data_IF_320418019289
#
_entry.id   IF_320418019289
#
_cell.length_a   1.000
_cell.length_b   1.000
_cell.length_c   1.000
_cell.angle_alpha   90.00
_cell.angle_beta   90.00
_cell.angle_gamma   90.00
#
_symmetry.space_group_name_H-M   'P 1'
#
loop_
_entity.id
_entity.type
_entity.pdbx_description
1 polymer ?
#
# COMPACT_ATOMS: atom_id res chain seq x y z
N UNK A 1 -49.80 5.62 13.34
CA UNK A 1 -48.94 5.20 13.07
C UNK A 1 -48.25 5.47 12.49
N UNK A 2 -46.91 6.47 12.03
CA UNK A 2 -45.99 6.86 11.15
C UNK A 2 -44.60 5.56 11.29
N UNK A 3 -44.39 4.73 10.74
CA UNK A 3 -43.15 3.98 10.30
C UNK A 3 -42.25 4.62 10.22
N UNK A 4 -41.16 5.03 11.26
CA UNK A 4 -39.83 5.37 11.29
C UNK A 4 -39.04 4.14 10.26
N UNK A 5 -38.79 4.05 9.09
CA UNK A 5 -37.70 3.24 8.17
C UNK A 5 -36.13 4.04 8.92
N UNK A 6 -35.83 3.70 9.22
CA UNK A 6 -34.30 3.34 10.11
C UNK A 6 -33.60 3.00 9.24
N UNK A 7 -32.74 3.32 7.91
CA UNK A 7 -32.39 3.01 7.16
C UNK A 7 -30.61 3.13 7.87
N UNK A 8 -30.48 1.91 8.70
CA UNK A 8 -29.33 1.72 8.91
C UNK A 8 -28.42 1.84 7.62
N UNK A 9 -27.81 2.63 6.91
CA UNK A 9 -26.19 3.03 6.18
C UNK A 9 -25.59 1.74 6.86
N UNK A 10 -25.42 0.44 6.49
CA UNK A 10 -23.96 -0.53 6.45
C UNK A 10 -23.04 0.07 5.84
N UNK A 11 -22.53 1.27 6.73
CA UNK A 11 -21.25 1.33 6.24
C UNK A 11 -20.57 0.34 5.47
N UNK A 12 -20.16 -0.63 4.83
CA UNK A 12 -19.05 -1.89 4.94
C UNK A 12 -18.25 -0.86 4.63
N UNK A 13 -16.85 -0.99 5.63
CA UNK A 13 -15.88 -0.64 5.43
C UNK A 13 -14.94 -2.06 4.51
N UNK A 14 -15.42 -1.59 2.94
CA UNK A 14 -14.46 -2.41 2.25
C UNK A 14 -13.34 -2.28 2.69
N UNK A 15 -12.80 -2.96 3.77
CA UNK A 15 -10.71 -3.03 3.88
C UNK A 15 -10.74 -3.96 2.23
N UNK A 16 -10.30 -3.28 1.60
CA UNK A 16 -9.73 -3.28 -0.01
C UNK A 16 -8.07 -3.97 0.80
N UNK A 17 -7.97 -5.17 0.69
CA UNK A 17 -7.08 -5.94 1.23
C UNK A 17 -6.07 -5.59 -0.27
N UNK A 18 -4.89 -5.22 -0.39
CA UNK A 18 -3.93 -5.29 -0.95
C UNK A 18 -3.83 -6.43 -1.58
N UNK A 19 -3.17 -6.68 -2.84
CA UNK A 19 -2.63 -7.90 -3.16
C UNK A 19 -0.91 -8.23 -2.32
N UNK A 20 -0.87 -9.11 -1.65
CA UNK A 20 0.77 -9.30 -0.83
C UNK A 20 1.43 -10.26 -1.32
N UNK A 21 2.94 -10.27 -1.27
CA UNK A 21 3.25 -11.11 -1.40
C UNK A 21 4.32 -11.14 -0.14
N UNK A 22 5.56 -12.59 -0.06
CA UNK A 22 6.49 -12.52 0.59
C UNK A 22 7.55 -12.30 -0.18
N UNK A 23 7.10 -12.57 -1.26
CA UNK A 23 8.76 -12.32 -2.39
C UNK A 23 8.76 -10.93 -2.65
N UNK A 24 9.65 -10.13 -3.47
CA UNK A 24 9.70 -9.26 -3.91
C UNK A 24 9.58 -9.52 -5.75
N UNK A 25 8.99 -8.00 -5.97
CA UNK A 25 8.72 -8.42 -7.69
C UNK A 25 10.22 -8.45 -8.60
N UNK A 26 11.13 -7.64 -7.80
CA UNK A 26 12.15 -7.13 -8.19
C UNK A 26 13.46 -7.82 -8.01
N UNK A 27 13.78 -8.00 -9.38
CA UNK A 27 15.14 -8.69 -9.47
C UNK A 27 16.69 -7.32 -9.99
N UNK A 28 17.66 -7.29 -9.52
CA UNK A 28 18.91 -6.14 -9.90
C UNK A 28 18.61 -5.74 -11.80
N UNK A 29 18.20 -7.01 -12.25
CA UNK A 29 18.32 -6.60 -14.20
C UNK A 29 17.26 -5.97 -14.42
N UNK A 30 16.09 -6.13 -13.60
CA UNK A 30 14.55 -5.26 -13.97
C UNK A 30 14.24 -3.83 -12.80
N UNK A 31 14.88 -3.50 -11.91
CA UNK A 31 15.76 -2.58 -11.70
C UNK A 31 16.07 -1.31 -12.16
N UNK A 32 14.99 0.01 -12.35
CA UNK A 32 14.99 0.81 -13.38
C UNK A 32 14.91 2.41 -12.27
N UNK A 33 15.91 3.23 -12.51
CA UNK A 33 15.74 4.70 -12.08
C UNK A 33 15.33 5.55 -12.73
N UNK A 34 14.37 6.44 -12.31
CA UNK A 34 13.41 7.09 -12.85
C UNK A 34 13.51 8.51 -12.01
N UNK A 35 14.02 9.63 -12.38
CA UNK A 35 14.77 10.85 -11.84
C UNK A 35 13.70 12.22 -11.61
N UNK A 36 12.25 11.70 -12.27
CA UNK A 36 11.35 12.14 -12.53
C UNK A 36 10.22 11.78 -10.55
N UNK A 37 10.79 10.75 -10.62
CA UNK A 37 10.30 10.01 -9.43
C UNK A 37 10.43 10.76 -7.93
N UNK A 38 11.92 11.43 -8.01
CA UNK A 38 12.27 12.23 -6.94
C UNK A 38 11.48 13.51 -6.31
N UNK A 39 11.04 13.73 -5.07
CA UNK A 39 10.88 14.98 -4.60
C UNK A 39 9.65 14.59 -3.89
N UNK A 40 8.87 16.01 -3.78
CA UNK A 40 7.15 16.05 -2.78
C UNK A 40 5.97 15.93 -4.19
N UNK A 41 5.27 14.95 -3.48
CA UNK A 41 4.00 15.03 -4.33
C UNK A 41 2.66 15.18 -3.74
N UNK A 42 1.87 15.55 -3.80
CA UNK A 42 0.67 15.82 -2.95
C UNK A 42 -0.58 14.89 -3.96
N UNK A 43 -1.29 14.47 -3.07
CA UNK A 43 -2.48 13.98 -3.04
C UNK A 43 -3.50 14.21 -2.68
N UNK A 44 -4.87 14.70 -3.23
CA UNK A 44 -5.91 15.20 -2.63
C UNK A 44 -7.25 14.31 -2.67
N UNK A 45 -7.53 13.91 -1.54
CA UNK A 45 -8.87 12.86 -1.20
C UNK A 45 -9.52 13.53 -0.74
N UNK A 46 -10.55 14.26 -1.23
CA UNK A 46 -11.69 15.25 -0.53
C UNK A 46 -11.22 16.55 -0.13
N UNK A 47 -11.05 16.77 1.39
CA UNK A 47 -10.30 17.76 1.85
C UNK A 47 -9.12 17.50 2.81
N UNK A 48 -8.16 16.13 2.88
CA UNK A 48 -7.40 15.44 3.26
C UNK A 48 -6.25 15.62 2.35
N UNK A 49 -5.41 15.82 2.23
CA UNK A 49 -3.67 16.04 1.57
C UNK A 49 -2.69 15.11 2.20
N UNK A 50 -2.62 14.02 1.58
CA UNK A 50 -1.35 12.96 1.64
C UNK A 50 -0.30 13.44 1.33
N UNK A 51 0.61 13.39 1.57
CA UNK A 51 1.67 13.35 0.54
C UNK A 51 2.83 12.63 0.88
N UNK A 52 3.74 12.42 0.19
CA UNK A 52 4.87 11.70 -0.79
C UNK A 52 5.88 12.19 -1.47
N UNK A 53 6.74 11.92 -0.30
CA UNK A 53 8.02 12.23 -0.53
C UNK A 53 9.07 11.29 -1.00
N UNK A 54 10.21 10.93 -2.33
CA UNK A 54 10.67 9.68 -2.38
C UNK A 54 12.13 10.05 -2.80
N UNK A 55 13.24 9.53 -2.23
CA UNK A 55 14.08 10.00 -2.41
C UNK A 55 15.35 8.53 -2.67
N UNK A 56 16.35 8.85 -2.76
CA UNK A 56 17.67 7.86 -3.12
C UNK A 56 17.15 7.16 -4.69
N UNK A 57 17.02 5.82 -5.01
CA UNK A 57 16.88 5.20 -6.41
C UNK A 57 18.46 4.57 -6.75
N UNK A 58 19.64 5.37 -6.83
CA UNK A 58 20.45 4.97 -6.97
C UNK A 58 21.72 4.99 -6.17
N UNK A 59 22.50 3.97 -6.29
CA UNK A 59 23.46 4.16 -4.99
C UNK A 59 25.13 4.30 -5.90
N UNK A 60 25.28 5.49 -5.54
CA UNK A 60 26.16 6.16 -6.18
C UNK A 60 27.89 5.35 -6.04
N UNK A 61 27.62 4.60 -4.62
CA UNK A 61 29.19 4.21 -4.82
C UNK A 61 29.55 2.65 -5.37
N UNK A 62 28.16 2.10 -5.80
CA UNK A 62 28.27 0.56 -6.37
C UNK A 62 27.94 1.51 -7.85
N UNK A 63 27.74 2.52 -8.06
CA UNK A 63 27.10 2.90 -9.72
C UNK A 63 25.91 2.13 -10.15
N UNK A 64 25.11 2.01 -9.12
CA UNK A 64 24.02 0.72 -9.45
C UNK A 64 22.61 1.11 -8.88
N UNK A 65 21.38 1.29 -9.51
CA UNK A 65 20.26 1.17 -9.33
C UNK A 65 19.85 0.44 -8.44
N UNK A 66 19.41 1.41 -6.92
CA UNK A 66 18.89 0.71 -6.07
C UNK A 66 17.01 0.81 -5.57
N UNK A 67 16.64 0.96 -4.29
CA UNK A 67 15.74 1.00 -3.79
C UNK A 67 15.68 2.78 -4.01
N UNK A 68 13.95 3.17 -3.58
CA UNK A 68 14.01 4.49 -3.06
C UNK A 68 13.71 4.15 -1.74
N UNK A 69 13.60 5.43 -1.02
CA UNK A 69 12.61 5.44 0.34
C UNK A 69 11.53 6.34 0.10
N UNK A 70 10.46 5.73 0.42
CA UNK A 70 9.65 6.26 0.29
C UNK A 70 9.03 7.08 1.90
N UNK A 71 8.88 8.47 2.13
CA UNK A 71 7.96 9.19 3.38
C UNK A 71 6.63 9.60 2.91
N UNK A 72 5.40 8.36 3.72
CA UNK A 72 3.93 8.79 3.28
C UNK A 72 3.63 9.55 4.46
N UNK A 73 2.75 11.00 4.51
CA UNK A 73 2.43 11.77 5.46
C UNK A 73 0.96 11.58 5.57
N UNK A 74 0.19 11.41 6.16
CA UNK A 74 -1.26 11.67 6.22
C UNK A 74 -1.82 12.34 7.23
N UNK A 75 -1.90 13.26 7.20
CA UNK A 75 -2.70 13.89 8.56
C UNK A 75 -1.30 14.35 9.45
N UNK A 76 -1.32 13.39 10.59
CA UNK A 76 -0.17 13.89 11.40
C UNK A 76 0.15 12.27 11.64
N UNK A 77 0.32 10.96 10.36
CA UNK A 77 0.33 9.90 10.72
C UNK A 77 1.96 10.09 9.67
N UNK A 78 2.88 9.53 9.85
CA UNK A 78 3.87 9.08 9.05
C UNK A 78 4.30 7.73 8.95
N UNK A 79 4.60 7.22 7.53
CA UNK A 79 5.08 5.95 7.43
C UNK A 79 6.29 5.67 6.47
N UNK A 80 7.19 4.99 6.37
CA UNK A 80 8.33 4.83 5.64
C UNK A 80 8.60 3.77 4.86
N UNK A 81 8.09 3.56 3.63
CA UNK A 81 8.66 2.07 2.93
C UNK A 81 9.94 2.67 2.02
N UNK A 82 10.14 1.30 1.72
CA UNK A 82 11.28 0.89 0.45
C UNK A 82 10.55 0.80 -0.60
N UNK A 83 11.05 1.38 -1.98
CA UNK A 83 10.12 1.27 -3.17
C UNK A 83 11.27 0.51 -3.81
N UNK A 84 10.86 -0.21 -4.62
CA UNK A 84 11.56 -0.77 -6.44
C UNK A 84 11.23 -0.60 -6.87
N UNK A 85 11.61 0.47 -8.11
CA UNK A 85 10.63 0.65 -9.66
C UNK A 85 11.45 -0.04 -10.15
N UNK A 86 10.52 -1.05 -11.16
CA UNK A 86 10.70 -2.28 -11.74
C UNK A 86 9.81 -2.57 -12.99
N UNK A 87 10.84 -2.59 -13.56
CA UNK A 87 10.13 -2.61 -15.25
C UNK A 87 10.24 -4.02 -15.54
N UNK A 88 8.88 -4.59 -16.26
CA UNK A 88 8.57 -5.61 -16.57
C UNK A 88 7.89 -5.09 -18.51
N UNK A 89 7.93 -5.85 -19.32
CA UNK A 89 7.80 -5.43 -20.61
C UNK A 89 7.83 -4.04 -20.72
N UNK A 90 6.68 -3.63 -21.54
CA UNK A 90 6.41 -2.08 -21.63
C UNK A 90 6.39 -1.00 -20.37
N UNK A 91 6.14 -1.90 -19.50
CA UNK A 91 5.46 -1.34 -17.62
C UNK A 91 6.36 -0.89 -16.58
N UNK A 92 6.02 -0.17 -15.92
CA UNK A 92 6.70 0.20 -14.64
C UNK A 92 5.74 -0.42 -13.06
N UNK A 93 6.65 -0.75 -12.54
CA UNK A 93 5.41 -1.14 -10.99
C UNK A 93 6.37 -0.57 -9.90
N UNK A 94 5.89 -0.01 -8.98
CA UNK A 94 6.23 -0.03 -7.86
C UNK A 94 6.21 -1.66 -6.65
N UNK A 95 7.33 -1.79 -6.11
CA UNK A 95 7.41 -3.23 -5.57
C UNK A 95 7.23 -2.16 -3.77
N UNK A 96 6.85 -2.09 -2.92
CA UNK A 96 6.61 -1.39 -2.05
C UNK A 96 6.88 -1.99 -0.62
N UNK A 97 7.46 -2.29 0.21
CA UNK A 97 7.68 -2.76 1.20
C UNK A 97 8.31 -1.92 2.45
N UNK A 98 7.46 -2.50 3.61
CA UNK A 98 7.33 -1.32 4.70
C UNK A 98 8.77 -1.25 5.41
N UNK A 99 9.58 -0.01 5.07
CA UNK A 99 11.13 0.08 6.10
C UNK A 99 10.94 -0.24 7.62
N UNK A 100 11.59 -1.32 8.48
CA UNK A 100 11.79 -1.43 10.14
C UNK A 100 10.74 -1.44 10.65
N UNK A 101 10.16 -2.30 10.69
CA UNK A 101 8.64 -2.69 11.79
C UNK A 101 8.94 -2.23 12.57
N UNK A 102 10.57 -2.69 13.19
CA UNK A 102 10.81 -2.60 14.48
C UNK A 102 11.24 -1.09 15.50
N UNK A 103 11.12 -0.08 14.35
CA UNK A 103 11.34 1.51 14.54
C UNK A 103 10.16 2.18 14.03
N UNK A 104 9.17 1.27 14.50
CA UNK A 104 7.53 2.07 14.01
C UNK A 104 7.41 2.85 15.30
N UNK A 105 7.60 4.13 15.29
CA UNK A 105 7.92 4.92 15.86
C UNK A 105 6.21 5.72 15.71
N UNK A 106 5.16 5.28 16.66
CA UNK A 106 4.27 6.01 16.68
C UNK A 106 4.46 7.34 17.71
N UNK A 107 4.68 8.80 16.68
CA UNK A 107 4.71 9.67 17.42
C UNK A 107 3.23 9.96 18.28
N UNK A 108 3.08 10.01 19.54
CA UNK A 108 2.28 10.31 20.04
C UNK A 108 1.15 11.05 18.96
N UNK A 109 -0.19 10.32 18.72
CA UNK A 109 -1.59 10.94 18.53
C UNK A 109 -2.03 9.70 17.06
N UNK A 110 -3.20 9.11 17.75
CA UNK A 110 -4.32 8.87 17.15
C UNK A 110 -4.42 7.41 16.57
N UNK A 111 -5.03 6.45 17.55
CA UNK A 111 -6.42 5.84 16.96
C UNK A 111 -6.95 6.01 18.16
N UNK A 112 -8.16 7.49 18.19
CA UNK A 112 -8.99 7.15 19.03
C UNK A 112 -10.20 6.18 18.07
N UNK A 113 -10.11 5.62 18.89
CA UNK A 113 -11.57 4.55 18.77
C UNK A 113 -12.48 5.17 19.46
N UNK A 114 -13.55 5.81 19.51
CA UNK A 114 -14.48 5.69 20.62
C UNK A 114 -14.89 4.56 20.92
N UNK A 115 -14.31 4.01 21.82
CA UNK A 115 -15.56 3.35 22.58
C UNK A 115 -16.53 4.19 23.49
N UNK A 116 -17.43 4.47 23.09
CA UNK A 116 -18.56 5.07 23.81
C UNK A 116 -18.89 3.87 24.49
N UNK A 117 -18.49 4.01 25.99
CA UNK A 117 -18.72 3.61 27.30
C UNK A 117 -19.74 4.25 27.90
N UNK A 118 -20.91 4.56 27.41
CA UNK A 118 -21.85 5.27 28.52
C UNK A 118 -21.46 5.41 29.53
N UNK A 119 -21.00 6.48 30.25
CA UNK A 119 -20.82 6.32 32.03
C UNK A 119 -19.71 7.00 32.48
N UNK A 120 -19.01 7.83 31.64
CA UNK A 120 -17.60 7.98 32.29
C UNK A 120 -17.66 9.47 32.10
N UNK A 121 -18.09 10.52 32.73
CA UNK A 121 -17.65 11.58 32.57
C UNK A 121 -16.13 12.15 33.63
N UNK A 122 -15.25 12.12 32.52
CA UNK A 122 -14.25 12.61 33.20
C UNK A 122 -13.50 13.96 32.24
N UNK A 123 -13.58 15.18 32.61
CA UNK A 123 -12.87 16.10 32.06
C UNK A 123 -11.50 16.20 31.87
N UNK A 124 -11.35 15.64 31.46
CA UNK A 124 -9.67 16.00 30.68
C UNK A 124 -9.13 14.85 29.21
N UNK A 125 -9.44 15.82 28.47
CA UNK A 125 -8.84 14.73 27.27
C UNK A 125 -7.62 14.52 27.23
N UNK A 126 -7.45 12.85 27.81
CA UNK A 126 -6.70 11.92 28.11
C UNK A 126 -6.31 11.70 26.77
N UNK A 127 -5.52 12.34 25.78
CA UNK A 127 -5.27 11.67 24.12
C UNK A 127 -4.36 9.87 24.56
N UNK A 128 -5.33 9.22 24.38
CA UNK A 128 -4.47 7.53 24.78
C UNK A 128 -3.09 7.47 23.47
N UNK A 129 -1.99 7.64 23.95
CA UNK A 129 -0.95 7.54 23.69
C UNK A 129 -0.84 5.49 23.50
N UNK A 130 -1.22 4.92 22.18
CA UNK A 130 -1.43 3.80 21.69
C UNK A 130 0.15 3.85 21.00
N UNK A 131 0.66 2.85 21.77
CA UNK A 131 1.78 2.00 21.68
C UNK A 131 1.61 0.69 21.00
N UNK A 132 2.02 0.54 19.99
CA UNK A 132 1.97 -1.21 19.63
C UNK A 132 2.74 -2.51 20.59
N UNK A 133 2.08 -2.91 21.24
CA UNK A 133 2.88 -3.59 21.83
C UNK A 133 3.95 -4.09 21.40
N UNK A 134 4.91 -4.72 21.96
CA UNK A 134 6.51 -5.13 20.81
C UNK A 134 6.08 -6.48 21.04
N UNK A 135 5.20 -7.38 21.84
CA UNK A 135 4.76 -8.52 21.25
C UNK A 135 3.46 -8.90 20.29
N UNK A 136 3.34 -7.80 19.73
CA UNK A 136 1.77 -7.67 18.30
C UNK A 136 2.99 -7.36 17.76
N UNK A 137 4.08 -6.77 17.71
CA UNK A 137 5.00 -5.89 16.37
C UNK A 137 5.51 -7.23 15.78
N UNK A 138 6.46 -8.40 16.93
CA UNK A 138 6.57 -9.60 16.26
C UNK A 138 6.06 -10.51 15.78
N UNK A 139 4.45 -10.48 15.72
CA UNK A 139 3.84 -11.12 14.95
C UNK A 139 3.47 -10.48 13.63
N UNK A 140 3.53 -9.17 13.44
CA UNK A 140 3.57 -8.46 12.38
C UNK A 140 4.65 -9.04 11.42
N UNK A 141 4.30 -9.74 10.08
CA UNK A 141 4.72 -10.30 8.81
C UNK A 141 4.81 -9.06 8.02
N UNK A 142 5.93 -8.34 7.53
CA UNK A 142 6.24 -7.37 6.35
C UNK A 142 5.78 -8.21 5.03
N UNK A 143 5.15 -8.06 4.00
CA UNK A 143 4.89 -7.85 2.73
C UNK A 143 5.37 -7.14 1.97
N UNK A 144 5.44 -7.53 0.43
CA UNK A 144 5.77 -6.40 -0.77
C UNK A 144 3.48 -6.69 -0.72
N UNK A 145 3.59 -4.92 -1.20
CA UNK A 145 2.68 -4.82 -2.15
C UNK A 145 2.91 -4.12 -3.76
N UNK A 146 2.28 -4.68 -4.74
CA UNK A 146 2.49 -3.97 -5.63
C UNK A 146 1.65 -2.90 -6.25
N UNK A 147 2.25 -2.13 -6.95
CA UNK A 147 1.31 -1.69 -8.46
C UNK A 147 1.88 -1.17 -9.53
N UNK A 148 0.94 -0.85 -10.54
CA UNK A 148 1.42 -0.74 -12.07
C UNK A 148 1.46 1.00 -11.29
N UNK A 149 2.38 1.59 -12.49
CA UNK A 149 2.89 3.04 -11.98
C UNK A 149 2.86 3.75 -13.25
N UNK A 150 2.65 4.95 -13.71
CA UNK A 150 2.94 5.61 -14.91
C UNK A 150 3.39 6.98 -14.04
N UNK A 151 4.32 7.21 -14.45
CA UNK A 151 5.50 8.64 -14.06
C UNK A 151 5.51 9.86 -15.32
N UNK A 152 4.90 10.84 -15.06
CA UNK A 152 5.29 11.77 -15.79
C UNK A 152 5.86 13.09 -14.96
N UNK A 153 5.92 14.39 -15.78
CA UNK A 153 7.07 14.72 -15.28
C UNK A 153 6.15 16.03 -14.09
N UNK A 154 4.85 15.87 -13.77
CA UNK A 154 4.28 16.58 -12.63
C UNK A 154 3.36 15.85 -12.42
N UNK A 155 3.02 14.85 -12.94
CA UNK A 155 1.67 13.38 -12.34
C UNK A 155 2.51 12.39 -12.15
N UNK A 156 2.12 11.50 -11.21
CA UNK A 156 2.17 10.11 -11.32
C UNK A 156 0.80 9.52 -10.64
N UNK A 157 0.38 8.70 -11.61
CA UNK A 157 -0.46 7.84 -11.33
C UNK A 157 -0.09 5.92 -10.77
N UNK A 158 -0.61 5.96 -9.92
CA UNK A 158 -0.59 4.73 -9.37
C UNK A 158 -1.86 3.43 -9.27
N UNK A 159 -1.73 2.81 -9.90
CA UNK A 159 -2.92 2.03 -10.03
C UNK A 159 -2.34 0.24 -9.56
N UNK A 160 -3.19 0.33 -8.23
CA UNK A 160 -3.51 -1.00 -7.07
C UNK A 160 -3.82 -1.72 -7.69
N UNK A 161 -3.63 -3.41 -7.97
CA UNK A 161 -3.98 -4.76 -8.31
C UNK A 161 -5.97 -4.72 -6.84
N UNK A 162 -6.79 -4.88 -7.61
CA UNK A 162 -8.03 -5.48 -7.37
C UNK A 162 -8.11 -6.70 -6.35
N UNK A 163 -8.04 -6.76 -5.67
CA UNK A 163 -8.28 -8.05 -4.48
C UNK A 163 -9.26 -8.99 -5.39
N UNK A 164 -10.57 -8.42 -5.81
CA UNK A 164 -12.08 -9.36 -5.88
C UNK A 164 -11.48 -9.90 -7.43
N UNK A 165 -10.66 -8.66 -8.06
CA UNK A 165 -10.55 -9.66 -9.54
C UNK A 165 -9.44 -10.79 -9.20
N UNK A 166 -8.62 -10.67 -8.22
CA UNK A 166 -7.60 -12.06 -7.75
C UNK A 166 -8.09 -13.13 -7.82
N UNK A 167 -8.62 -13.07 -6.48
CA UNK A 167 -10.20 -13.77 -6.33
C UNK A 167 -11.05 -14.71 -7.10
N UNK A 168 -11.66 -13.88 -8.16
CA UNK A 168 -12.22 -14.32 -9.47
C UNK A 168 -11.31 -15.04 -9.90
N UNK A 169 -10.25 -14.86 -10.26
CA UNK A 169 -9.45 -15.53 -10.82
C UNK A 169 -8.65 -17.16 -10.49
N UNK A 170 -8.49 -16.70 -9.38
CA UNK A 170 -8.53 -18.31 -8.62
C UNK A 170 -10.04 -18.96 -8.41
N UNK A 171 -10.83 -18.36 -8.14
CA UNK A 171 -12.35 -19.44 -8.20
C UNK A 171 -12.38 -19.85 -9.49
N UNK A 172 -12.35 -18.96 -10.44
CA UNK A 172 -12.37 -19.64 -11.97
C UNK A 172 -11.39 -20.65 -12.47
N UNK A 173 -10.20 -21.04 -11.73
CA UNK A 173 -9.23 -21.39 -12.11
C UNK A 173 -8.39 -21.13 -12.95
N UNK A 174 -8.62 -19.87 -13.67
CA UNK A 174 -7.92 -19.04 -15.07
C UNK A 174 -6.27 -18.65 -14.59
N UNK A 175 -5.90 -19.21 -13.26
CA UNK A 175 -4.33 -18.63 -13.12
C UNK A 175 -3.74 -19.94 -11.92
N UNK A 176 -2.72 -20.03 -11.77
CA UNK A 176 -2.07 -20.98 -10.97
C UNK A 176 -0.89 -20.61 -10.56
N UNK A 177 -0.75 -19.12 -10.05
CA UNK A 177 0.25 -18.68 -9.15
C UNK A 177 0.26 -18.78 -7.78
N UNK A 178 0.99 -19.55 -7.47
CA UNK A 178 1.28 -19.76 -6.09
C UNK A 178 1.13 -19.10 -5.26
N UNK A 179 0.16 -19.57 -3.86
CA UNK A 179 -0.40 -18.96 -2.81
C UNK A 179 -0.89 -19.30 -1.45
N UNK A 180 -1.31 -19.02 -0.99
CA UNK A 180 -2.14 -19.14 0.19
C UNK A 180 -2.84 -18.42 0.73
N UNK A 181 -3.95 -18.64 1.34
CA UNK A 181 -5.27 -17.92 1.91
C UNK A 181 -5.09 -17.97 3.63
N UNK A 182 -5.30 -16.94 3.99
CA UNK A 182 -5.22 -16.76 5.31
C UNK A 182 -7.04 -17.21 5.80
N UNK A 183 -7.21 -17.26 7.28
CA UNK A 183 -8.19 -17.95 7.77
C UNK A 183 -9.21 -17.04 7.77
N UNK A 184 -9.32 -15.43 7.48
CA UNK A 184 -10.14 -14.23 7.28
C UNK A 184 -10.16 -14.10 5.76
N UNK A 185 -9.76 -15.18 4.85
CA UNK A 185 -9.94 -14.75 3.48
C UNK A 185 -9.09 -14.37 2.64
N UNK A 186 -7.92 -13.29 3.40
CA UNK A 186 -6.81 -12.65 2.51
C UNK A 186 -6.09 -13.74 1.56
N UNK A 187 -5.69 -13.29 0.93
CA UNK A 187 -4.86 -13.87 -0.58
C UNK A 187 -3.38 -13.65 -0.06
N UNK A 188 -2.05 -14.75 0.20
CA UNK A 188 -0.68 -14.19 0.36
C UNK A 188 -0.15 -14.78 -1.08
N UNK A 189 0.55 -14.05 -1.87
CA UNK A 189 1.33 -14.44 -3.08
C UNK A 189 2.71 -15.18 -2.17
N UNK A 190 2.90 -16.56 -2.77
CA UNK A 190 3.81 -17.40 -2.09
C UNK A 190 4.91 -18.02 -3.48
N UNK A 191 4.39 -17.28 -4.94
CA UNK A 191 4.97 -17.61 -5.73
C UNK A 191 6.26 -16.63 -5.87
N UNK A 192 7.80 -17.52 -6.63
CA UNK A 192 9.08 -16.96 -6.46
C UNK A 192 9.04 -15.61 -7.67
N UNK A 193 9.96 -14.47 -7.45
CA UNK A 193 9.71 -13.75 -8.11
C UNK A 193 9.48 -13.89 -9.76
N UNK A 194 10.28 -14.84 -9.82
CA UNK A 194 10.25 -14.68 -11.85
C UNK A 194 8.77 -15.34 -12.18
N UNK A 195 8.24 -15.57 -11.10
CA UNK A 195 6.45 -16.21 -11.53
C UNK A 195 5.61 -15.21 -11.13
N UNK A 196 5.99 -14.18 -10.26
CA UNK A 196 5.37 -13.12 -10.16
C UNK A 196 5.39 -12.06 -11.29
N UNK A 197 7.04 -11.59 -11.47
CA UNK A 197 7.27 -10.75 -12.74
C UNK A 197 6.37 -11.08 -14.14
N UNK A 198 6.68 -13.04 -14.29
CA UNK A 198 5.39 -13.20 -15.75
C UNK A 198 3.74 -12.77 -15.21
N UNK A 199 3.42 -12.89 -13.89
CA UNK A 199 2.18 -12.36 -14.12
C UNK A 199 1.83 -11.33 -13.82
N UNK A 200 2.31 -10.38 -13.44
CA UNK A 200 2.34 -9.09 -13.19
C UNK A 200 2.25 -8.64 -14.99
N UNK A 201 3.05 -8.51 -14.99
CA UNK A 201 3.65 -8.53 -16.92
C UNK A 201 2.38 -9.20 -17.80
N UNK A 202 1.96 -10.54 -17.58
CA UNK A 202 1.27 -10.56 -18.44
C UNK A 202 -0.74 -9.93 -18.28
N UNK A 203 -0.64 -9.66 -17.39
CA UNK A 203 -1.96 -9.03 -16.67
C UNK A 203 -1.67 -7.40 -16.68
N UNK A 204 -0.46 -6.86 -17.06
CA UNK A 204 -0.39 -5.06 -16.81
C UNK A 204 -1.27 -4.21 -17.77
N UNK A 205 -2.00 -4.77 -18.72
CA UNK A 205 -3.25 -4.05 -19.95
C UNK A 205 -4.57 -4.73 -19.44
N UNK A 206 -4.98 -5.90 -18.51
CA UNK A 206 -6.22 -5.59 -17.86
C UNK A 206 -6.57 -4.72 -16.87
N UNK A 207 -7.68 -3.79 -17.40
CA UNK A 207 -8.19 -2.14 -16.92
C UNK A 207 -8.88 -3.41 -16.00
N UNK A 208 -9.97 -4.77 -15.73
CA UNK A 208 -10.18 -5.03 -14.61
C UNK A 208 -9.56 -5.44 -13.24
N UNK A 209 -7.65 -5.49 -13.78
CA UNK A 209 -7.11 -5.94 -12.76
C UNK A 209 -6.74 -4.90 -11.74
N UNK A 210 -7.07 -3.58 -11.85
CA UNK A 210 -7.15 -2.72 -10.81
C UNK A 210 -8.20 -1.66 -10.69
N UNK A 211 -7.64 -1.04 -9.22
CA UNK A 211 -8.66 -0.01 -8.57
C UNK A 211 -8.81 1.31 -9.28
N UNK A 212 -9.17 2.40 -9.10
CA UNK A 212 -9.69 3.71 -9.51
C UNK A 212 -8.17 4.40 -9.05
N UNK A 213 -6.65 4.54 -9.85
CA UNK A 213 -5.67 4.89 -9.65
C UNK A 213 -5.59 6.33 -8.77
N UNK A 214 -5.00 5.93 -7.75
CA UNK A 214 -4.29 7.41 -7.21
C UNK A 214 -3.23 8.06 -8.02
N UNK A 215 -3.62 9.65 -7.73
CA UNK A 215 -3.33 10.66 -8.59
C UNK A 215 -2.32 10.78 -7.77
N UNK A 216 -1.16 11.95 -7.77
CA UNK A 216 -0.39 12.36 -7.13
C UNK A 216 0.07 13.60 -8.20
N UNK A 217 0.02 14.64 -7.73
CA UNK A 217 0.83 15.64 -8.25
C UNK A 217 1.98 16.30 -7.55
N UNK A 218 2.78 16.83 -8.62
CA UNK A 218 4.07 17.66 -8.21
C UNK A 218 3.54 18.45 -7.12
N UNK A 219 4.34 18.62 -5.74
CA UNK A 219 4.30 20.16 -5.57
C UNK A 219 5.31 20.81 -5.60
N UNK A 220 5.03 22.17 -5.87
CA UNK A 220 5.76 23.61 -6.46
C UNK A 220 6.49 23.45 -5.36
#
# INVERSE_FOLDING_TARGET
MKFKIVIISFVMLFIQSCISSIHPLWTQDKLVFEENLLGEWGQTDGNEIAYWHFSGGFDEKKDMVSGYELIHREGKSEAKFEIHLVKLGEYLFFDIFPDDLANFKFEDKMLAVPLSMKGFESSKSVEPDIRLNSLYVEHMLPVHTFAKVEIEKDEIRIFRFDFEWLDDLFRQRKVRIKHEETSDGQIVLTAPTEDLQKFFEKYADDEKAYLDPIILHRNQ
#
